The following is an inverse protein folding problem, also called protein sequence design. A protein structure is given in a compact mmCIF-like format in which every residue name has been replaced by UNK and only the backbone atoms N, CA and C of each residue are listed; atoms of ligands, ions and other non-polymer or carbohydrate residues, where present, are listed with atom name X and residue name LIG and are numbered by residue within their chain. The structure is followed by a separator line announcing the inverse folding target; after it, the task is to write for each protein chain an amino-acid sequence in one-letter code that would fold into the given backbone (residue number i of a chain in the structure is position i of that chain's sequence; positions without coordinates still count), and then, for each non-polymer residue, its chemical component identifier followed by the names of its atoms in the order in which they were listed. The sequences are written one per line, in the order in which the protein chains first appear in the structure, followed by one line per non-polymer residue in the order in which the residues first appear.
data_IF_287999715477
#
_entry.id   IF_287999715477
#
_cell.length_a   1.000
_cell.length_b   1.000
_cell.length_c   1.000
_cell.angle_alpha   90.00
_cell.angle_beta   90.00
_cell.angle_gamma   90.00
#
_symmetry.space_group_name_H-M   'P 1'
#
loop_
_entity.id
_entity.type
_entity.pdbx_description
1 polymer ?
#
# COMPACT_ATOMS: atom_id res chain seq x y z
N UNK A 1 4.18 -1.18 21.03
CA UNK A 1 4.52 -0.93 19.48
C UNK A 1 3.18 0.32 18.84
N UNK A 2 2.92 1.27 19.08
CA UNK A 2 2.24 1.90 18.38
C UNK A 2 1.92 2.06 16.48
N UNK A 3 0.82 1.08 16.73
CA UNK A 3 0.18 0.78 15.13
C UNK A 3 0.85 2.30 14.18
N UNK A 4 0.42 1.76 13.32
CA UNK A 4 1.13 3.17 11.82
C UNK A 4 -0.16 3.84 11.99
N UNK A 5 -1.50 3.48 12.42
CA UNK A 5 -2.86 3.86 12.96
C UNK A 5 -2.65 5.32 13.96
N UNK A 6 -1.77 4.68 14.74
CA UNK A 6 -1.79 5.88 15.81
C UNK A 6 -1.61 7.17 15.04
N UNK A 7 -2.28 8.46 15.51
CA UNK A 7 -2.16 9.57 15.52
C UNK A 7 -1.75 10.56 16.10
N UNK A 8 -1.86 10.06 17.38
CA UNK A 8 -1.42 11.09 18.67
C UNK A 8 0.13 11.22 18.64
N UNK A 9 0.50 11.85 17.92
CA UNK A 9 1.77 12.27 17.29
C UNK A 9 3.03 12.58 18.99
N UNK A 10 2.13 13.16 19.92
CA UNK A 10 2.31 14.13 21.01
C UNK A 10 2.52 12.71 22.13
N UNK A 11 2.02 11.44 22.09
CA UNK A 11 2.41 10.69 22.89
C UNK A 11 3.55 9.57 22.76
N UNK A 12 4.17 10.09 21.45
CA UNK A 12 5.04 8.66 20.92
C UNK A 12 6.46 9.12 21.85
N UNK A 13 7.29 7.90 21.53
CA UNK A 13 8.38 8.11 22.26
C UNK A 13 9.67 7.59 21.51
N UNK A 14 10.65 9.05 21.62
CA UNK A 14 11.54 9.03 20.68
C UNK A 14 12.36 7.78 21.14
N UNK A 15 13.11 6.94 19.82
CA UNK A 15 14.39 6.12 20.63
C UNK A 15 15.73 7.12 20.83
N UNK A 16 15.81 6.54 21.78
CA UNK A 16 18.00 7.28 21.75
C UNK A 16 18.74 6.21 21.19
N UNK A 17 20.11 7.04 20.98
CA UNK A 17 21.14 6.21 19.95
C UNK A 17 21.48 5.45 20.71
N UNK A 18 21.45 4.97 22.17
CA UNK A 18 22.15 3.97 22.76
C UNK A 18 21.18 2.85 22.44
N UNK A 19 19.84 2.86 22.45
CA UNK A 19 18.86 1.89 22.06
C UNK A 19 18.96 1.58 20.97
N UNK A 20 19.44 2.28 20.06
CA UNK A 20 19.63 1.70 18.40
C UNK A 20 20.87 1.04 18.56
N UNK A 21 21.90 1.62 18.74
CA UNK A 21 23.33 0.78 19.07
C UNK A 21 23.41 -0.50 19.78
N UNK A 22 22.37 -0.36 20.97
CA UNK A 22 22.42 -2.11 21.41
C UNK A 22 21.82 -2.93 20.77
N UNK A 23 20.10 -2.37 20.06
CA UNK A 23 19.71 -3.56 18.58
C UNK A 23 20.83 -3.90 17.45
N UNK A 24 21.06 -2.58 17.11
CA UNK A 24 21.98 -3.05 16.02
C UNK A 24 23.22 -4.12 16.56
N UNK A 25 23.95 -3.56 17.35
CA UNK A 25 24.41 -4.68 18.34
C UNK A 25 24.17 -6.22 18.20
N UNK A 26 22.85 -6.61 19.02
CA UNK A 26 22.33 -7.42 19.24
C UNK A 26 21.61 -8.11 17.56
N UNK A 27 21.58 -7.48 16.58
CA UNK A 27 22.08 -8.10 14.96
C UNK A 27 22.99 -8.71 14.81
N UNK A 28 24.08 -7.60 15.11
CA UNK A 28 25.22 -8.30 14.63
C UNK A 28 26.12 -9.71 15.51
N UNK A 29 25.53 -9.44 16.43
CA UNK A 29 26.31 -10.76 17.36
C UNK A 29 25.11 -11.97 17.66
N UNK A 30 24.66 -11.59 17.20
CA UNK A 30 22.83 -13.29 16.52
C UNK A 30 23.54 -14.39 16.26
N UNK A 31 24.00 -15.30 17.08
CA UNK A 31 24.51 -16.42 17.10
C UNK A 31 24.29 -17.29 15.75
N UNK A 32 22.70 -16.81 14.84
CA UNK A 32 22.27 -17.27 13.56
C UNK A 32 21.68 -16.20 12.70
N UNK A 33 21.30 -16.43 12.04
CA UNK A 33 20.55 -15.78 10.93
C UNK A 33 19.31 -16.00 11.19
N UNK A 34 18.36 -16.46 11.76
CA UNK A 34 17.13 -16.82 12.41
C UNK A 34 17.33 -15.85 13.34
N UNK A 35 18.27 -15.50 14.49
CA UNK A 35 18.28 -14.76 15.39
C UNK A 35 18.29 -13.38 15.33
N UNK A 36 18.92 -13.20 14.05
CA UNK A 36 19.12 -11.99 13.61
C UNK A 36 18.03 -11.02 12.88
N UNK A 37 17.15 -12.16 12.11
CA UNK A 37 16.09 -11.43 11.59
C UNK A 37 15.25 -11.55 12.27
N UNK A 38 15.06 -12.20 13.74
CA UNK A 38 13.86 -12.09 14.65
C UNK A 38 14.44 -10.67 15.50
N UNK A 39 15.85 -10.58 15.61
CA UNK A 39 16.40 -9.14 16.59
C UNK A 39 15.85 -8.20 15.40
N UNK A 40 16.00 -8.02 14.33
CA UNK A 40 15.91 -7.25 13.48
C UNK A 40 14.21 -6.97 13.12
N UNK A 41 13.44 -8.01 13.04
CA UNK A 41 11.40 -7.61 12.92
C UNK A 41 11.29 -7.22 14.32
N UNK A 42 11.91 -7.25 15.69
CA UNK A 42 11.68 -6.57 16.65
C UNK A 42 11.89 -5.02 16.75
N UNK A 43 13.38 -4.89 16.21
CA UNK A 43 13.73 -3.83 16.39
C UNK A 43 14.01 -2.58 15.16
N UNK A 44 14.04 -3.07 14.28
CA UNK A 44 13.40 -2.83 12.66
C UNK A 44 15.62 -1.86 12.64
N UNK A 45 16.54 -2.68 13.25
CA UNK A 45 17.52 -1.98 13.07
C UNK A 45 18.77 -3.12 12.65
N UNK A 46 19.64 -3.04 11.86
CA UNK A 46 20.73 -4.03 11.30
C UNK A 46 21.78 -3.40 11.65
N UNK A 47 22.72 -4.21 11.73
CA UNK A 47 24.25 -3.76 11.99
C UNK A 47 24.62 -3.25 10.92
N UNK A 48 25.36 -1.98 11.02
CA UNK A 48 26.46 -0.94 10.46
C UNK A 48 27.21 -0.14 10.52
N UNK A 49 28.38 -0.49 10.03
CA UNK A 49 29.95 0.16 9.49
C UNK A 49 29.64 1.75 10.15
N UNK A 50 28.49 2.39 10.06
CA UNK A 50 28.03 3.67 10.45
C UNK A 50 28.20 4.10 12.31
N UNK A 51 27.47 2.87 12.94
CA UNK A 51 27.54 3.11 14.06
C UNK A 51 28.86 2.73 14.79
N UNK A 52 29.77 2.13 14.04
CA UNK A 52 31.34 2.35 14.71
C UNK A 52 31.26 3.71 14.80
N UNK A 53 31.04 4.78 14.44
CA UNK A 53 31.68 5.72 14.75
C UNK A 53 31.03 6.74 15.49
N UNK A 54 31.94 7.16 16.58
CA UNK A 54 31.41 7.57 17.77
C UNK A 54 30.20 9.07 17.61
N UNK A 55 30.67 9.56 16.73
CA UNK A 55 29.91 11.06 16.53
C UNK A 55 28.16 10.59 15.64
N UNK A 56 28.83 9.63 15.18
CA UNK A 56 27.31 9.16 13.98
C UNK A 56 26.06 8.65 14.95
N UNK A 57 25.05 9.03 14.85
CA UNK A 57 23.99 9.21 15.82
C UNK A 57 22.66 8.86 14.42
N UNK A 58 22.50 7.61 14.86
CA UNK A 58 21.38 7.04 13.97
C UNK A 58 19.82 7.62 13.85
N UNK A 59 19.42 8.64 15.27
CA UNK A 59 18.35 8.74 15.28
C UNK A 59 18.35 10.43 14.87
N UNK A 60 19.49 10.82 14.27
CA UNK A 60 19.80 12.29 13.90
C UNK A 60 20.29 11.97 12.35
N UNK A 61 21.05 11.34 11.91
CA UNK A 61 21.68 11.03 10.51
C UNK A 61 20.79 9.96 9.86
N UNK A 62 19.79 9.42 10.18
CA UNK A 62 19.32 8.88 9.40
C UNK A 62 17.87 9.42 8.48
N UNK A 63 18.68 9.91 7.27
CA UNK A 63 17.34 10.62 6.35
C UNK A 63 16.86 9.79 5.69
N UNK A 64 15.11 10.32 6.12
CA UNK A 64 14.18 9.91 5.09
C UNK A 64 13.86 10.56 3.98
N UNK A 65 14.48 10.13 2.95
CA UNK A 65 14.13 10.79 1.57
C UNK A 65 12.59 10.88 1.28
N UNK A 66 12.67 11.96 0.89
CA UNK A 66 11.11 12.81 0.59
C UNK A 66 10.61 12.28 -0.64
N UNK A 67 11.60 12.17 -1.42
CA UNK A 67 11.25 11.99 -2.76
C UNK A 67 10.47 9.73 -2.97
N UNK A 68 11.06 9.00 -2.20
CA UNK A 68 10.72 8.11 -2.18
C UNK A 68 9.45 8.35 -0.87
N UNK A 69 9.26 8.71 -0.09
CA UNK A 69 8.55 8.86 1.15
C UNK A 69 7.03 9.54 0.19
N UNK A 70 7.11 10.88 -0.18
CA UNK A 70 6.40 11.22 -0.38
C UNK A 70 5.69 11.04 -1.66
N UNK A 71 6.77 11.20 -2.46
CA UNK A 71 6.20 11.38 -4.04
C UNK A 71 5.30 9.93 -4.40
N UNK A 72 6.12 8.76 -4.12
CA UNK A 72 6.06 7.51 -4.51
C UNK A 72 5.57 6.77 -3.80
N UNK A 73 5.80 7.40 -2.51
CA UNK A 73 4.83 6.53 -1.43
C UNK A 73 3.73 7.02 -1.29
N UNK A 74 3.29 8.88 -0.42
CA UNK A 74 2.24 9.20 0.11
C UNK A 74 1.39 9.42 -1.19
N UNK A 75 1.43 10.58 -2.05
CA UNK A 75 0.69 10.85 -3.18
C UNK A 75 0.85 10.03 -4.15
N UNK A 76 1.16 9.12 -4.48
CA UNK A 76 0.74 8.15 -5.45
C UNK A 76 -0.24 7.16 -4.47
N UNK A 77 0.13 6.85 -2.99
CA UNK A 77 -1.33 5.74 -2.57
C UNK A 77 -2.19 6.78 -2.52
N UNK A 78 -2.32 8.14 -1.98
CA UNK A 78 -3.27 8.62 -2.07
C UNK A 78 -4.09 8.60 -3.08
N UNK A 79 -3.40 9.00 -4.49
CA UNK A 79 -4.14 9.41 -5.50
C UNK A 79 -4.72 7.64 -6.58
N UNK A 80 -4.46 6.17 -6.34
CA UNK A 80 -4.18 5.22 -6.55
C UNK A 80 -5.36 4.51 -5.71
N UNK A 81 -5.42 4.81 -4.34
CA UNK A 81 -6.09 3.74 -3.52
C UNK A 81 -7.24 4.46 -1.99
N UNK A 82 -6.59 5.94 -2.24
CA UNK A 82 -7.71 7.17 -1.30
C UNK A 82 -8.37 7.64 -2.21
N UNK A 83 -8.60 8.22 -3.13
CA UNK A 83 -9.65 9.04 -4.06
C UNK A 83 -9.34 7.55 -5.33
N UNK A 84 -9.09 6.40 -5.38
CA UNK A 84 -9.24 5.40 -5.74
C UNK A 84 -8.57 5.03 -7.54
N UNK A 85 -8.11 6.16 -8.07
CA UNK A 85 -7.82 6.07 -9.70
C UNK A 85 -7.61 4.65 -10.14
N UNK A 86 -6.88 3.83 -9.17
CA UNK A 86 -6.66 2.59 -9.80
C UNK A 86 -7.95 1.36 -9.74
N UNK A 87 -8.88 1.68 -8.93
CA UNK A 87 -10.11 0.75 -8.87
C UNK A 87 -11.26 1.65 -8.66
N UNK A 88 -11.34 2.18 -9.76
CA UNK A 88 -12.41 2.85 -9.94
C UNK A 88 -13.72 1.64 -10.29
N UNK A 89 -14.48 1.32 -9.32
CA UNK A 89 -15.35 0.26 -9.45
C UNK A 89 -15.96 0.56 -10.93
N UNK A 90 -15.66 -0.69 -12.05
CA UNK A 90 -16.43 -0.55 -13.17
C UNK A 90 -17.85 -0.30 -12.65
N UNK A 91 -18.51 0.57 -13.02
CA UNK A 91 -19.96 1.21 -12.69
C UNK A 91 -20.57 -0.44 -13.11
N UNK A 92 -21.81 -0.91 -12.20
CA UNK A 92 -22.08 -2.16 -12.56
C UNK A 92 -21.99 -3.45 -11.63
N UNK A 93 -20.24 -3.38 -11.26
CA UNK A 93 -19.83 -5.07 -10.80
C UNK A 93 -20.28 -4.97 -9.45
N UNK A 94 -21.41 -6.10 -8.95
CA UNK A 94 -22.04 -6.38 -7.69
C UNK A 94 -20.25 -7.19 -6.76
N UNK A 95 -20.56 -6.60 -5.83
CA UNK A 95 -19.15 -7.61 -4.60
C UNK A 95 -20.21 -8.49 -3.98
N UNK A 96 -19.57 -9.77 -3.52
CA UNK A 96 -20.45 -10.80 -3.02
C UNK A 96 -20.30 -10.72 -1.46
N UNK A 97 -21.04 -9.45 -1.04
CA UNK A 97 -21.78 -9.52 0.37
C UNK A 97 -22.25 -10.78 1.38
N UNK A 98 -21.67 -11.50 0.85
CA UNK A 98 -22.15 -13.37 1.63
C UNK A 98 -21.39 -14.12 2.80
N UNK A 99 -19.73 -13.64 2.26
CA UNK A 99 -18.67 -14.38 2.90
C UNK A 99 -18.65 -13.99 4.66
N UNK A 100 -19.79 -12.89 4.77
CA UNK A 100 -19.57 -12.43 6.45
C UNK A 100 -20.41 -13.65 7.51
N UNK A 101 -21.09 -14.48 6.61
CA UNK A 101 -21.34 -15.35 7.61
C UNK A 101 -20.89 -16.98 7.69
N UNK A 102 -20.09 -16.82 5.75
CA UNK A 102 -20.00 -18.40 6.37
C UNK A 102 -18.08 -18.92 6.51
N UNK A 103 -17.78 -17.88 6.44
CA UNK A 103 -15.68 -17.80 7.26
C UNK A 103 -15.67 -17.61 8.09
N UNK A 104 -16.46 -17.26 9.25
CA UNK A 104 -16.18 -16.87 10.13
C UNK A 104 -16.51 -18.19 11.69
N UNK A 105 -16.46 -19.20 10.84
CA UNK A 105 -15.87 -20.51 12.00
C UNK A 105 -14.45 -20.52 12.27
N UNK A 106 -13.90 -19.82 10.82
CA UNK A 106 -12.43 -19.74 10.33
C UNK A 106 -11.57 -18.83 10.22
N UNK A 107 -11.49 -17.72 10.42
CA UNK A 107 -10.60 -16.36 9.87
C UNK A 107 -9.41 -16.65 10.61
N UNK A 108 -8.34 -16.21 10.09
CA UNK A 108 -7.05 -15.98 10.92
C UNK A 108 -7.04 -15.65 11.82
N UNK A 109 -7.94 -14.54 12.15
CA UNK A 109 -7.96 -14.01 14.05
C UNK A 109 -8.42 -15.31 15.07
N UNK A 110 -9.01 -15.99 14.61
CA UNK A 110 -9.59 -16.78 15.23
C UNK A 110 -8.74 -18.40 15.27
N UNK A 111 -7.49 -18.22 14.43
CA UNK A 111 -6.89 -19.41 14.01
C UNK A 111 -6.05 -20.07 15.20
N UNK A 112 -5.98 -21.47 15.66
CA UNK A 112 -5.38 -21.86 16.42
C UNK A 112 -3.74 -21.46 16.19
N UNK A 113 -3.02 -20.71 16.53
CA UNK A 113 -2.07 -20.19 16.29
C UNK A 113 -0.78 -21.45 15.51
N UNK A 114 -0.73 -22.44 15.63
CA UNK A 114 0.59 -23.73 15.44
C UNK A 114 -0.22 -24.44 14.05
N UNK A 115 -1.36 -24.04 12.95
CA UNK A 115 -1.64 -24.95 11.90
C UNK A 115 -0.73 -23.95 10.98
N UNK A 116 -0.84 -23.27 10.69
CA UNK A 116 -0.03 -22.81 9.46
C UNK A 116 1.05 -21.66 9.85
N UNK A 117 1.73 -21.71 8.80
CA UNK A 117 2.90 -20.72 8.49
C UNK A 117 2.73 -19.26 8.32
N UNK A 118 3.39 -17.89 8.67
CA UNK A 118 2.97 -16.60 8.14
C UNK A 118 2.91 -16.83 6.73
N UNK A 119 3.37 -17.51 5.63
CA UNK A 119 3.24 -17.25 4.61
C UNK A 119 2.03 -17.80 3.82
N UNK A 120 1.15 -19.24 4.81
CA UNK A 120 0.02 -19.58 4.59
C UNK A 120 -1.37 -18.69 4.92
N UNK A 121 -0.79 -17.95 6.20
CA UNK A 121 -2.00 -17.00 7.01
C UNK A 121 -1.82 -15.40 5.62
N UNK A 122 -0.89 -15.67 4.99
CA UNK A 122 -0.89 -14.27 3.45
C UNK A 122 -1.66 -14.54 2.67
N UNK A 123 -1.40 -15.92 2.22
CA UNK A 123 -2.09 -16.63 1.11
C UNK A 123 -3.74 -17.17 1.23
N UNK A 124 -4.17 -17.33 2.57
CA UNK A 124 -5.52 -17.36 2.93
C UNK A 124 -6.10 -15.89 2.84
N UNK A 125 -4.89 -14.34 2.90
CA UNK A 125 -5.96 -13.48 3.08
C UNK A 125 -6.50 -12.94 1.54
N UNK A 126 -5.32 -13.39 0.78
CA UNK A 126 -5.47 -13.18 -0.36
C UNK A 126 -6.17 -13.80 -1.39
N UNK A 127 -6.53 -15.24 -0.94
CA UNK A 127 -7.78 -15.80 -1.23
C UNK A 127 -9.07 -15.20 -1.10
N UNK A 128 -9.26 -14.90 0.61
CA UNK A 128 -10.44 -14.25 0.41
C UNK A 128 -11.06 -12.57 -0.02
N UNK A 129 -9.96 -12.08 -0.28
CA UNK A 129 -9.84 -10.60 -0.72
C UNK A 129 -10.68 -11.35 -2.35
N UNK A 130 -9.80 -11.89 -2.41
CA UNK A 130 -10.03 -12.63 -4.12
C UNK A 130 -11.87 -13.00 -4.18
N UNK A 131 -12.02 -13.64 -3.04
CA UNK A 131 -13.58 -14.39 -3.20
C UNK A 131 -14.63 -13.37 -2.90
N UNK A 132 -14.39 -12.31 -2.68
CA UNK A 132 -15.02 -11.42 -2.30
C UNK A 132 -15.27 -10.46 -3.57
N UNK A 133 -14.39 -10.46 -4.87
CA UNK A 133 -14.49 -9.65 -5.45
C UNK A 133 -15.28 -10.53 -6.67
N UNK A 134 -16.13 -9.32 -7.75
CA UNK A 134 -16.75 -9.89 -8.43
C UNK A 134 -16.34 -10.73 -9.59
N UNK A 135 -16.63 -11.87 -10.05
CA UNK A 135 -15.85 -12.98 -11.12
C UNK A 135 -15.91 -11.58 -12.66
N UNK A 136 -14.98 -11.32 -13.09
CA UNK A 136 -15.61 -10.85 -13.91
C UNK A 136 -16.04 -11.52 -15.81
N UNK A 137 -17.51 -11.42 -15.42
CA UNK A 137 -18.25 -13.03 -16.56
C UNK A 137 -17.80 -12.34 -17.94
N UNK A 138 -16.39 -13.07 -18.60
CA UNK A 138 -16.34 -12.68 -20.24
C UNK A 138 -17.85 -13.25 -20.77
N UNK A 139 -17.77 -13.47 -22.18
CA UNK A 139 -18.77 -13.90 -22.95
C UNK A 139 -18.49 -15.32 -23.02
N UNK A 140 -18.18 -16.16 -22.36
CA UNK A 140 -17.40 -17.33 -21.68
C UNK A 140 -17.64 -17.55 -20.23
N UNK A 141 -18.30 -18.11 -19.73
CA UNK A 141 -18.48 -18.71 -18.31
C UNK A 141 -16.89 -19.55 -18.18
N UNK A 142 -17.34 -20.53 -18.88
CA UNK A 142 -16.36 -21.90 -18.82
C UNK A 142 -14.69 -21.65 -18.82
N UNK A 143 -14.48 -20.86 -19.61
CA UNK A 143 -13.17 -20.28 -19.95
C UNK A 143 -12.61 -19.29 -19.05
N UNK A 144 -13.57 -18.84 -18.56
CA UNK A 144 -13.08 -17.64 -17.51
C UNK A 144 -12.95 -18.97 -16.02
N UNK A 145 -13.72 -19.68 -15.73
CA UNK A 145 -13.70 -20.59 -14.69
C UNK A 145 -12.30 -21.23 -14.68
N UNK A 146 -11.75 -22.20 -15.91
CA UNK A 146 -11.11 -22.66 -15.76
C UNK A 146 -8.94 -21.19 -16.05
N UNK A 147 -9.71 -20.68 -16.71
CA UNK A 147 -8.35 -19.29 -16.03
C UNK A 147 -8.05 -19.46 -15.06
N UNK A 148 -9.03 -18.92 -14.12
CA UNK A 148 -8.99 -18.83 -12.63
C UNK A 148 -8.83 -19.96 -11.77
N UNK A 149 -9.11 -20.82 -11.96
CA UNK A 149 -9.00 -22.44 -11.75
C UNK A 149 -7.28 -22.74 -11.72
N UNK A 150 -7.07 -22.47 -13.29
CA UNK A 150 -5.26 -22.48 -13.44
C UNK A 150 -4.06 -22.06 -12.75
N UNK A 151 -4.55 -20.46 -12.60
CA UNK A 151 -4.16 -19.17 -11.73
C UNK A 151 -3.93 -19.91 -10.17
N UNK A 152 -4.79 -20.66 -9.65
CA UNK A 152 -4.93 -21.22 -8.02
C UNK A 152 -4.33 -22.18 -8.18
N UNK A 153 -4.66 -23.28 -8.90
CA UNK A 153 -4.06 -24.58 -9.15
C UNK A 153 -2.53 -24.24 -8.84
N UNK A 154 -1.84 -23.35 -9.49
CA UNK A 154 -0.35 -22.73 -9.54
C UNK A 154 0.65 -23.05 -8.41
N UNK A 155 1.55 -22.36 -8.39
CA UNK A 155 2.41 -22.78 -7.40
C UNK A 155 2.23 -21.21 -6.17
N UNK A 156 1.24 -21.13 -6.10
CA UNK A 156 0.74 -19.84 -4.99
C UNK A 156 -0.25 -20.01 -4.07
N UNK A 157 -1.06 -21.67 -4.10
CA UNK A 157 -1.52 -21.92 -3.37
C UNK A 157 -1.60 -23.13 -2.99
N UNK A 158 -1.18 -23.34 -1.88
CA UNK A 158 -0.98 -24.71 -1.43
C UNK A 158 -2.25 -25.52 -1.08
N UNK A 159 -2.25 -26.84 -1.11
CA UNK A 159 -3.54 -28.13 -1.56
C UNK A 159 -4.20 -27.85 0.38
N UNK A 160 -3.21 -27.90 1.33
CA UNK A 160 -3.86 -27.88 2.40
C UNK A 160 -4.82 -26.32 2.48
N UNK A 161 -4.13 -25.18 1.67
CA UNK A 161 -5.07 -24.73 2.06
C UNK A 161 -6.33 -24.22 1.38
N UNK A 162 -6.22 -24.67 0.07
CA UNK A 162 -7.96 -25.38 -0.57
C UNK A 162 -8.26 -26.14 0.11
N UNK A 163 -8.10 -27.11 0.40
CA UNK A 163 -8.94 -27.62 2.00
C UNK A 163 -9.62 -27.25 2.45
N UNK A 164 -8.80 -26.58 3.47
CA UNK A 164 -8.96 -25.76 4.43
C UNK A 164 -10.27 -24.82 3.79
N UNK A 165 -10.09 -23.98 2.74
CA UNK A 165 -10.96 -23.03 1.91
C UNK A 165 -12.51 -23.90 1.59
N UNK A 166 -12.55 -24.86 0.73
CA UNK A 166 -13.54 -25.59 0.57
C UNK A 166 -14.38 -26.46 1.59
N UNK A 167 -13.39 -26.78 2.42
CA UNK A 167 -14.35 -26.89 4.08
C UNK A 167 -15.20 -26.07 5.08
N UNK A 168 -14.37 -24.24 4.58
CA UNK A 168 -15.13 -23.60 5.25
C UNK A 168 -16.34 -22.79 4.44
N UNK A 169 -16.23 -23.28 3.40
CA UNK A 169 -17.57 -22.73 2.34
C UNK A 169 -18.27 -24.21 2.09
N UNK A 170 -18.35 -25.05 3.42
CA UNK A 170 -18.94 -26.16 3.00
C UNK A 170 -18.93 -27.08 1.85
N UNK A 171 -18.25 -26.59 0.37
CA UNK A 171 -18.19 -27.42 -0.87
C UNK A 171 -17.83 -28.91 -0.89
N UNK A 172 -16.91 -29.21 0.68
CA UNK A 172 -16.64 -30.63 0.61
C UNK A 172 -16.73 -31.04 2.17
N UNK A 173 -16.93 -32.43 2.26
CA UNK A 173 -16.85 -32.83 3.54
C UNK A 173 -16.04 -32.60 4.62
N UNK A 174 -16.11 -32.09 6.15
CA UNK A 174 -15.22 -32.09 6.76
C UNK A 174 -14.22 -32.94 7.31
N UNK A 175 -14.48 -34.61 6.88
CA UNK A 175 -13.52 -35.36 6.80
C UNK A 175 -12.58 -35.60 6.00
N UNK A 176 -12.46 -34.65 5.18
CA UNK A 176 -10.96 -34.60 4.24
C UNK A 176 -9.87 -34.30 5.38
N UNK A 177 -8.72 -34.86 4.94
CA UNK A 177 -7.67 -34.38 5.61
C UNK A 177 -6.38 -33.48 4.76
N UNK A 178 -5.97 -32.96 5.11
CA UNK A 178 -4.27 -32.47 3.75
C UNK A 178 -3.70 -33.86 3.08
N UNK A 179 -3.68 -34.48 3.34
CA UNK A 179 -2.95 -35.92 2.70
C UNK A 179 -4.00 -36.37 1.53
N UNK A 180 -5.53 -35.99 1.26
CA UNK A 180 -6.27 -36.53 0.78
C UNK A 180 -6.72 -37.76 1.11
N UNK A 181 -6.87 -38.36 2.25
CA UNK A 181 -7.27 -39.40 2.83
C UNK A 181 -8.16 -39.32 4.11
N UNK A 182 -9.72 -39.67 3.86
CA UNK A 182 -10.59 -39.95 4.69
C UNK A 182 -10.02 -41.29 5.27
N UNK A 183 -10.11 -41.28 7.07
CA UNK A 183 -9.92 -42.73 7.39
C UNK A 183 -11.27 -43.15 8.04
N UNK A 184 -12.59 -43.04 7.88
CA UNK A 184 -13.49 -43.80 8.29
C UNK A 184 -14.74 -42.86 7.35
N UNK A 185 -14.90 -43.82 6.17
CA UNK A 185 -16.17 -44.02 5.75
C UNK A 185 -15.91 -44.49 3.95
N UNK A 186 -17.25 -45.17 3.27
CA UNK A 186 -16.72 -45.87 2.54
C UNK A 186 -17.17 -45.32 0.94
N UNK A 187 -15.98 -44.18 0.63
CA UNK A 187 -16.23 -43.53 -0.98
C UNK A 187 -15.06 -42.73 -0.55
N UNK A 188 -13.77 -43.56 -0.87
CA UNK A 188 -12.71 -42.71 -0.74
C UNK A 188 -11.91 -42.11 -2.38
N UNK A 189 -13.12 -40.36 -2.53
CA UNK A 189 -12.29 -39.76 -3.19
C UNK A 189 -11.33 -38.66 -3.04
N UNK A 190 -10.26 -39.33 -3.82
CA UNK A 190 -9.32 -37.81 -3.73
C UNK A 190 -8.82 -36.90 -4.16
N UNK A 191 -9.23 -35.59 -3.68
CA UNK A 191 -9.04 -34.71 -4.55
C UNK A 191 -8.06 -33.65 -5.26
N UNK A 192 -7.66 -33.75 -6.40
CA UNK A 192 -6.22 -33.04 -6.62
C UNK A 192 -6.72 -31.30 -6.64
N UNK A 193 -5.03 -30.70 -6.25
CA UNK A 193 -5.36 -29.47 -6.69
C UNK A 193 -6.21 -28.59 -7.45
N UNK A 194 -5.93 -28.73 -8.82
CA UNK A 194 -7.02 -28.40 -9.82
C UNK A 194 -8.50 -28.30 -9.59
N UNK A 195 -9.06 -29.56 -9.23
CA UNK A 195 -10.27 -30.25 -9.01
C UNK A 195 -11.15 -28.93 -8.00
N UNK A 196 -9.88 -28.86 -6.77
CA UNK A 196 -10.00 -27.87 -5.62
C UNK A 196 -10.21 -26.40 -5.95
N UNK A 197 -9.61 -25.88 -7.10
CA UNK A 197 -9.53 -24.83 -7.28
C UNK A 197 -10.75 -24.55 -8.54
N UNK A 198 -11.12 -25.39 -8.69
CA UNK A 198 -12.45 -25.30 -9.63
C UNK A 198 -13.73 -25.33 -8.80
N UNK A 199 -13.57 -26.39 -8.12
CA UNK A 199 -15.05 -26.30 -6.91
C UNK A 199 -15.23 -24.88 -6.09
N UNK A 200 -13.87 -24.60 -5.78
CA UNK A 200 -13.60 -23.02 -5.15
C UNK A 200 -14.66 -21.50 -6.10
N UNK A 201 -13.85 -21.87 -7.55
CA UNK A 201 -14.50 -20.57 -8.43
C UNK A 201 -15.87 -21.21 -9.11
N UNK A 202 -16.41 -22.34 -8.78
CA UNK A 202 -17.58 -22.53 -9.33
C UNK A 202 -18.62 -22.25 -8.26
N UNK A 203 -18.18 -22.71 -6.62
CA UNK A 203 -18.82 -22.02 -5.57
C UNK A 203 -19.22 -20.34 -5.64
N UNK A 204 -18.11 -19.71 -6.39
CA UNK A 204 -18.40 -18.33 -6.69
C UNK A 204 -18.98 -18.14 -7.53
N UNK A 205 -19.27 -18.41 -8.52
CA UNK A 205 -20.60 -18.47 -9.45
C UNK A 205 -21.92 -18.57 -9.18
N UNK A 206 -22.18 -19.23 -7.52
CA UNK A 206 -23.34 -19.56 -7.38
C UNK A 206 -23.41 -18.66 -6.27
N UNK A 207 -22.82 -17.53 -5.70
CA UNK A 207 -23.31 -16.64 -4.79
C UNK A 207 -24.16 -15.74 -4.99
N UNK A 208 -25.48 -15.18 -4.26
CA UNK A 208 -25.74 -14.30 -4.96
C UNK A 208 -24.55 -12.80 -4.77
N UNK A 209 -24.77 -12.58 -6.16
CA UNK A 209 -24.33 -10.87 -6.74
C UNK A 209 -24.96 -9.51 -6.05
N UNK A 210 -25.01 -9.57 -4.82
CA UNK A 210 -25.52 -8.58 -4.15
C UNK A 210 -24.60 -6.94 -4.58
N UNK A 211 -25.48 -6.53 -5.44
CA UNK A 211 -24.77 -4.92 -5.77
C UNK A 211 -24.38 -4.58 -3.94
N UNK A 212 -23.16 -3.49 -4.14
CA UNK A 212 -22.97 -3.06 -3.00
C UNK A 212 -24.07 -2.35 -3.00
N UNK A 213 -24.94 -2.19 -1.42
CA UNK A 213 -25.74 -0.74 -1.38
C UNK A 213 -25.72 -0.05 -2.04
N UNK A 214 -26.38 0.30 -2.91
CA UNK A 214 -26.38 2.10 -3.68
C UNK A 214 -26.25 2.72 -3.01
N UNK A 215 -25.10 3.29 -2.86
CA UNK A 215 -25.16 5.29 -2.21
C UNK A 215 -25.61 5.20 -0.80
N UNK A 216 -26.56 4.20 -0.46
CA UNK A 216 -27.51 4.72 0.28
C UNK A 216 -27.12 4.10 2.03
N UNK A 217 -25.86 3.98 2.15
CA UNK A 217 -25.57 3.80 3.70
C UNK A 217 -25.02 5.59 3.97
N UNK A 218 -25.55 6.40 4.46
CA UNK A 218 -25.12 7.41 5.34
C UNK A 218 -23.49 7.54 5.75
N UNK A 219 -22.93 7.87 5.06
CA UNK A 219 -21.29 8.14 5.19
C UNK A 219 -20.37 6.78 5.05
N UNK A 220 -18.90 7.56 4.66
CA UNK A 220 -17.94 6.87 4.38
C UNK A 220 -17.09 5.69 5.06
N UNK A 221 -17.66 5.77 6.38
CA UNK A 221 -17.58 4.58 7.14
C UNK A 221 -17.67 3.04 6.42
N UNK A 222 -16.49 2.38 6.24
CA UNK A 222 -16.30 1.06 5.44
C UNK A 222 -16.40 1.31 4.35
N UNK A 223 -16.06 2.33 3.69
CA UNK A 223 -15.38 2.07 2.09
C UNK A 223 -14.52 2.02 2.32
N UNK A 224 -13.17 1.09 1.49
CA UNK A 224 -12.33 1.49 1.21
C UNK A 224 -11.75 2.57 0.28
N UNK A 225 -11.97 3.79 0.32
CA UNK A 225 -11.05 4.55 -0.48
C UNK A 225 -11.76 4.56 -1.88
N UNK A 226 -12.75 4.51 -2.33
CA UNK A 226 -12.95 4.81 -3.85
C UNK A 226 -13.68 5.95 -4.28
N UNK A 227 -13.76 6.98 -4.42
CA UNK A 227 -14.94 8.35 -4.51
C UNK A 227 -14.39 8.77 -6.03
N UNK A 228 -13.38 8.71 -6.67
CA UNK A 228 -13.40 8.99 -7.66
C UNK A 228 -14.40 8.49 -8.98
N UNK A 229 -15.24 8.91 -9.70
CA UNK A 229 -15.47 8.83 -10.68
C UNK A 229 -15.01 8.24 -11.76
N UNK A 230 -15.63 7.93 -13.10
CA UNK A 230 -15.50 7.68 -14.21
C UNK A 230 -15.14 9.18 -15.15
N UNK A 231 -15.65 9.80 -14.68
CA UNK A 231 -16.80 11.43 -15.12
C UNK A 231 -15.09 12.05 -14.34
N UNK A 232 -15.16 11.84 -13.03
CA UNK A 232 -13.90 12.81 -12.60
C UNK A 232 -12.69 12.28 -13.08
N UNK A 233 -12.36 11.50 -13.34
CA UNK A 233 -11.60 11.07 -14.08
C UNK A 233 -11.11 11.46 -15.53
N UNK A 234 -12.24 11.57 -15.94
CA UNK A 234 -12.19 12.70 -17.63
C UNK A 234 -11.99 13.79 -17.81
N UNK A 235 -12.35 14.44 -16.08
CA UNK A 235 -12.20 15.84 -16.09
C UNK A 235 -10.66 16.22 -15.58
N UNK A 236 -10.36 15.18 -15.06
CA UNK A 236 -8.80 15.23 -15.02
C UNK A 236 -8.16 15.24 -16.04
N UNK A 237 -8.11 14.39 -16.86
CA UNK A 237 -7.62 14.11 -17.70
C UNK A 237 -7.83 15.03 -18.97
N UNK A 238 -8.96 16.01 -19.10
CA UNK A 238 -9.34 16.90 -20.03
C UNK A 238 -8.33 18.37 -19.57
N UNK A 239 -8.43 18.57 -17.97
CA UNK A 239 -7.75 19.66 -17.71
C UNK A 239 -6.45 19.54 -17.41
N UNK A 240 -5.64 18.33 -17.23
CA UNK A 240 -4.08 17.96 -17.88
C UNK A 240 -3.76 18.35 -19.15
N UNK A 241 -4.93 18.16 -19.94
CA UNK A 241 -4.94 18.50 -22.02
C UNK A 241 -4.78 19.43 -21.87
N UNK A 242 -5.52 21.05 -21.02
CA UNK A 242 -5.67 22.44 -21.81
C UNK A 242 -4.94 22.83 -20.79
N UNK A 243 -4.44 22.42 -19.54
CA UNK A 243 -3.44 22.97 -18.38
C UNK A 243 -2.02 23.81 -19.12
N UNK A 244 -2.26 24.98 -19.28
CA UNK A 244 -0.97 25.72 -19.39
C UNK A 244 -0.26 26.07 -18.46
N UNK A 245 0.84 25.52 -18.65
CA UNK A 245 1.74 25.28 -17.15
C UNK A 245 3.06 26.41 -17.47
N UNK A 246 4.22 27.06 -16.91
CA UNK A 246 5.31 26.92 -16.69
C UNK A 246 6.81 26.10 -17.63
N UNK A 247 7.45 26.40 -18.49
CA UNK A 247 8.45 25.47 -18.89
C UNK A 247 8.73 24.80 -18.05
N UNK A 248 9.15 25.20 -17.14
CA UNK A 248 10.01 24.49 -16.01
C UNK A 248 9.48 23.15 -15.16
N UNK A 249 7.65 23.61 -15.15
CA UNK A 249 6.84 22.41 -14.64
C UNK A 249 7.30 20.93 -15.09
N UNK A 250 7.12 20.64 -14.96
CA UNK A 250 7.09 18.44 -15.42
C UNK A 250 5.63 18.18 -16.12
N UNK A 251 5.43 18.24 -17.10
CA UNK A 251 4.47 17.37 -17.90
C UNK A 251 3.96 15.78 -17.09
N UNK A 252 2.84 15.66 -17.30
CA UNK A 252 2.26 14.10 -16.68
C UNK A 252 2.15 13.37 -18.01
N UNK A 253 1.39 13.00 -18.15
CA UNK A 253 1.23 11.42 -19.09
C UNK A 253 -0.32 12.22 -19.30
N UNK A 254 -1.01 12.05 -20.16
CA UNK A 254 -2.70 12.45 -20.29
C UNK A 254 -3.83 11.36 -20.09
N UNK A 255 -2.84 9.97 -19.71
CA UNK A 255 -3.21 8.47 -19.30
C UNK A 255 -3.02 8.33 -18.00
N UNK A 256 -3.15 8.92 -17.14
CA UNK A 256 -3.32 8.63 -15.90
C UNK A 256 -4.23 7.73 -15.36
N UNK A 257 -4.29 6.17 -15.82
CA UNK A 257 -5.45 5.17 -15.18
C UNK A 257 -4.74 4.31 -14.35
N UNK A 258 -5.73 3.69 -13.95
CA UNK A 258 -4.87 2.21 -13.78
C UNK A 258 -4.34 1.12 -14.82
N UNK A 259 -4.65 1.47 -16.17
CA UNK A 259 -4.02 0.85 -17.27
C UNK A 259 -3.08 1.90 -18.08
N UNK A 260 -2.59 2.85 -17.18
CA UNK A 260 -1.98 3.82 -17.74
C UNK A 260 -0.20 3.88 -17.78
N UNK A 261 0.53 4.32 -18.27
CA UNK A 261 1.78 4.60 -18.01
C UNK A 261 2.37 4.72 -16.52
N UNK A 262 3.12 4.22 -15.50
CA UNK A 262 3.78 4.16 -14.38
C UNK A 262 4.55 5.69 -14.24
N UNK A 263 3.64 6.63 -13.73
CA UNK A 263 4.27 7.91 -12.83
C UNK A 263 5.59 7.66 -12.33
N UNK A 264 6.70 8.48 -12.66
CA UNK A 264 7.57 8.82 -12.30
C UNK A 264 7.40 9.43 -10.95
N UNK A 265 8.72 9.79 -10.03
CA UNK A 265 8.42 10.58 -9.08
C UNK A 265 7.97 11.92 -8.96
N UNK A 266 9.03 12.51 -9.89
CA UNK A 266 9.22 13.67 -10.41
C UNK A 266 7.58 14.41 -10.44
N UNK A 267 7.00 13.27 -11.36
CA UNK A 267 5.64 13.07 -12.31
C UNK A 267 4.36 13.16 -10.66
N UNK A 268 4.50 12.26 -10.00
CA UNK A 268 3.31 12.55 -9.09
C UNK A 268 3.82 13.16 -8.30
N UNK A 269 4.95 14.17 -7.72
CA UNK A 269 5.07 15.66 -7.01
C UNK A 269 4.25 16.87 -7.84
N UNK A 270 4.59 16.63 -9.70
CA UNK A 270 4.02 17.99 -10.42
C UNK A 270 2.44 17.20 -10.14
N UNK A 271 1.93 15.93 -10.52
CA UNK A 271 0.37 15.79 -9.99
C UNK A 271 -0.10 16.14 -8.85
N UNK A 272 0.37 16.42 -7.79
CA UNK A 272 0.47 16.63 -6.34
C UNK A 272 0.32 18.29 -5.77
N UNK A 273 1.08 18.70 -6.81
CA UNK A 273 1.96 20.08 -6.60
C UNK A 273 0.77 20.95 -7.07
N UNK A 274 0.72 20.75 -8.71
CA UNK A 274 -0.11 21.67 -9.74
C UNK A 274 -1.04 20.77 -10.41
N UNK A 275 -1.69 19.77 -11.03
CA UNK A 275 -2.28 19.42 -11.67
C UNK A 275 -4.23 19.06 -10.98
N UNK A 276 -3.42 18.60 -9.95
CA UNK A 276 -4.84 17.85 -8.97
C UNK A 276 -5.12 18.93 -8.29
N UNK A 277 -4.46 20.04 -7.51
CA UNK A 277 -4.81 21.19 -6.98
C UNK A 277 -6.15 21.72 -7.65
N UNK A 278 -6.00 21.90 -9.50
CA UNK A 278 -6.55 23.45 -9.40
C UNK A 278 -7.48 22.26 -10.30
N UNK A 279 -8.06 21.01 -10.88
CA UNK A 279 -9.16 19.89 -10.97
C UNK A 279 -9.77 19.71 -10.09
N UNK A 280 -9.36 19.26 -8.74
CA UNK A 280 -10.39 18.74 -7.48
C UNK A 280 -10.60 20.44 -6.82
N UNK A 281 -10.44 21.37 -6.72
CA UNK A 281 -10.99 22.38 -6.20
C UNK A 281 -11.64 22.59 -7.37
N UNK A 282 -11.91 22.61 -8.26
CA UNK A 282 -12.91 22.96 -9.39
C UNK A 282 -13.87 21.81 -9.60
N UNK A 283 -13.80 21.05 -9.28
CA UNK A 283 -14.79 19.76 -9.39
C UNK A 283 -15.80 20.04 -8.04
N UNK A 284 -14.92 20.14 -7.19
CA UNK A 284 -15.23 19.43 -5.72
C UNK A 284 -15.29 20.55 -4.44
N UNK A 285 -15.47 21.73 -5.04
CA UNK A 285 -15.07 23.06 -4.19
C UNK A 285 -17.02 23.25 -3.55
N UNK A 286 -17.76 22.86 -4.53
CA UNK A 286 -18.59 23.98 -4.48
C UNK A 286 -19.59 22.67 -3.53
N UNK A 287 -20.90 23.53 -2.45
CA UNK A 287 -21.16 22.96 -1.47
C UNK A 287 -22.57 22.64 -1.53
N UNK A 288 -22.96 21.66 -2.02
CA UNK A 288 -24.79 21.61 -2.56
C UNK A 288 -25.04 20.99 -1.47
N UNK A 289 -26.58 20.60 -0.69
CA UNK A 289 -26.92 20.53 0.58
C UNK A 289 -27.49 18.46 0.50
N UNK A 290 -26.34 17.76 -0.46
CA UNK A 290 -26.44 16.29 -0.60
C UNK A 290 -25.23 16.23 0.31
N UNK A 291 -25.32 14.85 0.55
CA UNK A 291 -24.70 13.80 1.23
C UNK A 291 -23.18 13.64 0.16
N UNK A 292 -23.14 13.52 -0.86
CA UNK A 292 -21.81 13.00 -2.01
C UNK A 292 -21.63 14.30 -1.82
N UNK A 293 -21.65 16.06 -2.03
CA UNK A 293 -21.03 17.06 -1.80
C UNK A 293 -20.35 17.20 -0.56
N UNK A 294 -20.74 16.78 0.33
CA UNK A 294 -20.01 16.82 1.43
C UNK A 294 -19.08 16.27 1.66
N UNK A 295 -19.20 14.58 1.02
CA UNK A 295 -18.43 13.84 0.90
C UNK A 295 -16.60 14.09 0.13
N UNK A 296 -17.59 14.81 -0.90
CA UNK A 296 -16.13 15.42 -1.77
C UNK A 296 -15.64 16.04 -1.36
N UNK A 297 -16.13 17.55 -0.27
CA UNK A 297 -15.88 18.68 0.18
C UNK A 297 -14.75 18.28 1.41
N UNK A 298 -15.25 17.11 2.39
CA UNK A 298 -13.83 16.43 3.59
C UNK A 298 -13.07 16.06 2.01
N UNK A 299 -13.46 14.81 1.78
CA UNK A 299 -12.06 14.43 0.62
C UNK A 299 -11.34 15.91 0.31
N UNK A 300 -11.52 16.70 -0.36
CA UNK A 300 -10.76 18.06 -0.99
C UNK A 300 -9.99 18.44 0.31
N UNK A 301 -10.43 18.64 1.34
CA UNK A 301 -9.68 19.22 2.73
C UNK A 301 -8.49 18.01 3.39
N UNK A 302 -9.21 17.03 3.33
CA UNK A 302 -7.90 16.14 3.63
C UNK A 302 -7.01 15.99 2.31
N UNK A 303 -7.30 16.10 0.98
CA UNK A 303 -6.56 15.98 -0.33
C UNK A 303 -5.06 17.18 -0.18
N UNK A 304 -6.09 18.49 -0.06
CA UNK A 304 -5.46 19.44 -0.36
C UNK A 304 -4.67 19.69 1.50
N UNK A 305 -4.54 19.54 2.26
CA UNK A 305 -3.64 19.14 3.39
C UNK A 305 -2.45 18.30 3.13
N UNK A 306 -2.56 17.46 2.11
CA UNK A 306 -1.22 16.73 1.54
C UNK A 306 -0.44 17.44 1.10
N UNK A 307 -1.15 17.54 -0.56
CA UNK A 307 -0.22 18.95 -1.21
C UNK A 307 0.02 19.87 -0.82
N UNK A 308 -0.70 21.12 0.21
CA UNK A 308 -0.05 22.15 1.28
C UNK A 308 1.31 21.70 1.80
N UNK A 309 1.25 20.39 2.76
CA UNK A 309 2.33 19.64 2.97
C UNK A 309 3.57 19.89 1.95
N UNK A 310 2.96 18.57 0.80
CA UNK A 310 4.02 19.02 0.16
C UNK A 310 4.93 20.08 -0.94
N UNK A 311 3.96 21.08 -1.08
CA UNK A 311 4.20 22.56 -1.77
C UNK A 311 5.06 23.10 -0.68
N UNK A 312 5.35 23.28 0.90
CA UNK A 312 5.73 23.41 1.85
C UNK A 312 7.13 22.79 1.91
N UNK A 313 7.36 21.44 2.19
CA UNK A 313 8.63 20.72 2.41
C UNK A 313 9.32 20.94 0.67
N UNK A 314 8.99 20.99 -0.27
CA UNK A 314 9.51 20.86 -1.43
C UNK A 314 9.80 22.56 -1.85
N UNK A 315 9.66 23.82 -1.14
CA UNK A 315 10.44 25.07 -0.97
C UNK A 315 11.76 24.99 -1.07
N UNK A 316 12.10 25.86 -2.22
CA UNK A 316 13.41 26.08 -1.92
C UNK A 316 14.10 26.80 -0.91
N UNK A 317 13.41 27.25 -0.18
CA UNK A 317 13.73 28.01 1.11
C UNK A 317 12.73 26.95 2.67
N UNK A 318 14.36 27.42 3.34
CA UNK A 318 13.77 26.90 4.71
C UNK A 318 13.99 27.61 5.92
N UNK A 319 12.22 27.93 6.33
CA UNK A 319 12.18 28.98 7.26
C UNK A 319 11.68 28.09 8.55
N UNK A 320 11.88 28.76 10.01
CA UNK A 320 11.67 27.96 11.00
C UNK A 320 10.28 27.63 10.68
N UNK A 321 9.34 28.68 10.68
CA UNK A 321 7.82 28.34 10.23
C UNK A 321 7.41 26.77 9.42
N UNK A 322 8.39 27.12 8.32
CA UNK A 322 8.03 25.74 7.62
C UNK A 322 7.70 24.48 8.04
N UNK A 323 8.30 24.21 9.27
CA UNK A 323 8.41 22.80 9.89
C UNK A 323 6.87 22.55 10.73
N UNK A 324 6.82 23.96 11.62
CA UNK A 324 5.44 23.86 11.58
C UNK A 324 4.49 23.62 10.93
N UNK A 325 4.49 24.69 10.05
CA UNK A 325 3.44 24.33 9.05
C UNK A 325 3.26 22.94 7.97
N UNK A 326 4.24 22.25 8.08
CA UNK A 326 4.63 21.09 7.27
C UNK A 326 3.97 20.07 8.24
N UNK A 327 4.33 19.63 9.46
CA UNK A 327 3.81 19.11 10.68
C UNK A 327 2.06 19.66 11.12
N UNK A 328 1.76 20.72 11.21
CA UNK A 328 0.16 20.59 10.82
C UNK A 328 -0.51 20.20 9.93
N UNK A 329 -0.33 20.55 9.06
CA UNK A 329 -0.86 20.04 7.55
C UNK A 329 -0.66 18.57 7.40
N UNK A 330 -0.11 17.77 8.11
CA UNK A 330 0.96 16.45 8.06
C UNK A 330 -0.32 15.90 8.70
N UNK A 331 -0.61 16.71 10.22
CA UNK A 331 -1.45 16.20 11.17
C UNK A 331 -2.78 16.09 10.89
N UNK A 332 -3.05 17.18 10.32
CA UNK A 332 -4.41 17.12 9.49
C UNK A 332 -4.83 16.29 8.57
N UNK A 333 -3.77 16.15 7.33
CA UNK A 333 -4.15 14.88 7.16
C UNK A 333 -4.27 13.74 7.17
N UNK A 334 -3.69 13.25 8.67
CA UNK A 334 -3.47 12.18 9.34
C UNK A 334 -4.36 11.78 10.16
N UNK A 335 -5.14 12.46 10.71
CA UNK A 335 -6.31 12.72 11.32
C UNK A 335 -7.66 12.99 10.49
N UNK A 336 -7.71 13.53 9.51
CA UNK A 336 -9.21 13.32 8.54
C UNK A 336 -8.84 12.57 7.74
N UNK A 337 -7.95 11.27 7.36
CA UNK A 337 -8.05 10.07 6.96
C UNK A 337 -8.38 9.56 8.13
N UNK A 338 -8.16 8.95 9.19
CA UNK A 338 -8.58 8.30 10.32
C UNK A 338 -9.89 8.47 10.19
N UNK A 339 -10.51 9.89 10.43
CA UNK A 339 -11.67 10.24 10.42
C UNK A 339 -12.86 9.70 9.27
N UNK A 340 -12.05 10.13 8.03
CA UNK A 340 -13.13 9.56 6.89
C UNK A 340 -12.93 8.06 6.85
N UNK A 341 -11.94 7.27 7.22
CA UNK A 341 -11.82 6.21 6.44
C UNK A 341 -10.98 5.12 8.06
N UNK A 342 -12.08 5.02 9.18
CA UNK A 342 -11.12 4.33 10.04
C UNK A 342 -10.92 2.94 10.00
N UNK A 343 -11.15 2.38 8.62
CA UNK A 343 -10.12 0.82 8.62
C UNK A 343 -9.77 1.18 7.53
N UNK A 344 -9.07 1.84 7.00
CA UNK A 344 -7.78 2.19 6.62
C UNK A 344 -6.33 1.92 7.26
N UNK A 345 -5.37 0.89 6.39
CA UNK A 345 -3.98 0.41 7.73
C UNK A 345 -3.18 1.49 6.88
N UNK A 346 -3.08 2.24 7.61
CA UNK A 346 -1.66 3.40 7.39
C UNK A 346 -0.30 2.63 6.73
N UNK A 347 0.18 2.95 5.61
CA UNK A 347 1.10 2.42 5.51
C UNK A 347 2.39 2.96 6.60
N UNK A 348 4.19 2.42 6.26
CA UNK A 348 5.12 2.97 6.88
C UNK A 348 5.48 4.27 6.76
N UNK A 349 4.96 4.37 5.59
CA UNK A 349 5.17 6.03 4.84
C UNK A 349 4.88 7.44 5.47
N UNK A 350 3.30 7.08 6.10
CA UNK A 350 2.19 8.23 6.46
C UNK A 350 2.76 8.41 8.31
N UNK A 351 3.17 6.92 8.74
CA UNK A 351 4.49 7.99 9.83
C UNK A 351 5.71 8.50 9.84
N UNK A 352 6.71 7.81 8.34
CA UNK A 352 7.67 8.78 8.37
C UNK A 352 7.39 10.15 7.85
N UNK A 353 6.53 10.24 7.29
CA UNK A 353 6.29 11.90 6.79
C UNK A 353 5.95 12.92 8.06
N UNK A 354 5.75 12.36 9.06
CA UNK A 354 5.80 13.31 10.28
C UNK A 354 6.65 13.50 10.96
N UNK A 355 7.80 13.13 10.31
CA UNK A 355 9.21 13.33 10.53
C UNK A 355 9.96 14.04 9.43
N UNK A 356 9.49 14.33 8.90
CA UNK A 356 10.13 15.01 7.70
C UNK A 356 10.35 16.54 8.12
N UNK A 357 9.35 17.28 8.96
CA UNK A 357 9.71 18.95 9.38
C UNK A 357 10.96 18.90 10.19
N UNK A 358 11.57 17.54 10.91
CA UNK A 358 12.60 18.10 11.79
C UNK A 358 14.06 17.82 11.01
N UNK A 359 14.18 17.20 9.89
CA UNK A 359 15.01 17.21 8.68
C UNK A 359 14.96 18.87 8.13
N UNK A 360 13.79 19.24 8.13
CA UNK A 360 13.90 20.34 7.21
C UNK A 360 14.92 21.61 8.14
N UNK A 361 14.57 21.58 9.57
CA UNK A 361 15.62 22.31 10.46
C UNK A 361 16.89 21.69 10.58
N UNK A 362 17.56 20.63 10.04
CA UNK A 362 18.71 20.07 10.90
C UNK A 362 19.66 20.42 9.17
N UNK A 363 18.88 19.82 8.20
CA UNK A 363 19.47 19.79 6.89
C UNK A 363 19.36 20.75 5.66
N UNK A 364 18.12 21.62 5.96
CA UNK A 364 17.95 22.66 5.04
C UNK A 364 16.87 21.98 3.95
N UNK A 365 16.40 22.90 2.96
CA UNK A 365 15.47 22.65 1.50
C UNK A 365 15.88 21.29 1.45
N UNK A 366 14.53 20.41 0.80
CA UNK A 366 14.57 18.90 0.53
C UNK A 366 15.68 18.82 -0.91
N UNK A 367 15.73 19.70 -1.47
CA UNK A 367 16.45 19.61 -2.69
C UNK A 367 17.83 19.39 -2.30
N UNK A 368 18.17 19.51 -1.09
CA UNK A 368 19.82 19.48 -1.04
C UNK A 368 19.83 18.05 -0.47
N UNK A 369 19.39 16.27 -0.49
CA UNK A 369 19.19 15.65 0.38
C UNK A 369 18.00 14.44 -0.26
N UNK A 370 16.97 15.01 -1.19
CA UNK A 370 16.73 13.91 -1.46
C UNK A 370 17.14 13.38 -2.49
N UNK A 371 16.89 12.19 -3.10
CA UNK A 371 17.40 11.40 -4.23
C UNK A 371 17.93 11.48 -5.69
N UNK A 372 17.26 12.36 -6.02
CA UNK A 372 16.69 12.62 -7.54
C UNK A 372 18.16 12.77 -7.96
N UNK A 373 19.17 13.14 -7.44
CA UNK A 373 20.20 13.38 -8.16
C UNK A 373 21.18 12.51 -8.28
N UNK A 374 21.11 11.21 -6.98
CA UNK A 374 21.60 10.07 -6.91
C UNK A 374 21.13 8.96 -7.55
N UNK A 375 19.61 8.76 -8.24
CA UNK A 375 19.25 8.01 -9.13
C UNK A 375 19.29 8.29 -10.39
N UNK A 376 19.73 9.56 -11.08
CA UNK A 376 20.09 9.79 -12.33
C UNK A 376 21.29 9.38 -12.31
N UNK A 377 22.63 9.82 -11.11
CA UNK A 377 23.78 9.27 -11.20
C UNK A 377 24.21 8.04 -11.38
N UNK A 378 23.47 7.19 -10.74
CA UNK A 378 22.90 5.45 -11.00
C UNK A 378 22.59 4.88 -12.21
N UNK A 379 21.90 5.91 -12.71
CA UNK A 379 21.59 5.56 -14.17
C UNK A 379 22.39 5.72 -15.34
N UNK A 380 22.93 6.87 -15.16
CA UNK A 380 24.20 6.89 -15.75
C UNK A 380 25.45 6.23 -15.63
N UNK A 381 26.12 6.05 -14.66
CA UNK A 381 26.84 4.58 -14.32
C UNK A 381 26.23 3.09 -14.47
N UNK A 382 24.54 2.80 -14.69
CA UNK A 382 24.47 1.60 -15.31
C UNK A 382 24.14 1.88 -17.10
N UNK A 383 24.51 2.79 -17.84
CA UNK A 383 25.03 3.02 -19.10
C UNK A 383 26.21 2.92 -19.43
N UNK A 384 26.84 2.80 -18.66
CA UNK A 384 28.71 2.62 -18.90
C UNK A 384 29.17 1.43 -18.97
N UNK A 385 28.91 0.96 -20.42
CA UNK A 385 29.73 -0.55 -20.18
C UNK A 385 30.76 -1.05 -19.97
N UNK A 386 30.70 -1.55 -19.12
CA UNK A 386 32.15 -1.98 -18.06
C UNK A 386 31.96 -3.73 -18.84
N UNK A 387 33.07 -3.87 -19.64
CA UNK A 387 33.59 -4.69 -20.06
C UNK A 387 34.20 -5.53 -18.56
N UNK A 388 33.37 -6.76 -18.13
CA UNK A 388 33.95 -6.98 -16.30
C UNK A 388 35.21 -7.85 -16.95
N UNK A 389 36.63 -7.30 -16.58
CA UNK A 389 37.44 -7.89 -16.04
C UNK A 389 37.44 -7.87 -14.86
N UNK A 390 37.31 -9.40 -14.15
CA UNK A 390 36.95 -9.59 -12.60
C UNK A 390 38.38 -9.47 -11.67
N UNK A 391 37.89 -8.07 -10.86
CA UNK A 391 38.85 -8.14 -10.03
C UNK A 391 38.73 -7.23 -9.22
N UNK A 392 37.81 -8.16 -7.72
CA UNK A 392 37.49 -7.25 -6.99
C UNK A 392 37.51 -5.75 -6.58
N UNK A 393 36.33 -4.55 -6.11
CA UNK A 393 36.19 -4.21 -4.90
C UNK A 393 34.19 -4.87 -4.66
N UNK A 394 34.01 -5.31 -3.84
CA UNK A 394 32.53 -5.38 -3.54
C UNK A 394 32.60 -3.43 -2.59
N UNK A 395 31.97 -2.98 -3.18
CA UNK A 395 31.50 -1.53 -3.23
C UNK A 395 29.89 -1.89 -3.20
N UNK A 396 29.48 -2.86 -2.15
CA UNK A 396 27.81 -2.53 -2.35
C UNK A 396 27.83 -1.52 -1.99
N UNK A 397 27.41 -0.68 -2.62
CA UNK A 397 26.40 0.31 -2.18
C UNK A 397 24.80 0.25 -1.57
N UNK A 398 24.82 0.98 -0.54
CA UNK A 398 23.71 0.89 0.29
C UNK A 398 22.29 0.83 -0.24
N UNK A 399 22.02 0.54 -1.39
CA UNK A 399 20.81 0.69 -1.96
C UNK A 399 19.23 0.83 -1.16
N UNK A 400 19.08 2.30 -0.52
CA UNK A 400 17.83 2.30 0.08
C UNK A 400 16.75 1.65 -0.57
N UNK A 401 17.06 1.09 -1.83
CA UNK A 401 15.12 0.08 -2.15
C UNK A 401 14.95 -0.68 -1.99
N UNK A 402 15.48 -1.92 -0.48
CA UNK A 402 14.52 -2.50 0.28
C UNK A 402 15.21 -2.54 1.72
N UNK A 403 14.72 -1.24 2.18
CA UNK A 403 14.52 -1.14 3.25
C UNK A 403 13.08 0.25 3.53
N UNK A 404 12.29 -0.82 3.60
CA UNK A 404 10.40 -0.24 3.76
C UNK A 404 10.20 -1.22 4.65
#
# INVERSE_FOLDING_TARGET
KHSYNDVEYTTWTWRTNDSCRLCAQKYRDAATQNLADSSFDLSGLRSSELLCLPYYDATKHLLIDPMHNLFLGLIKEHFQNILGCKKIPKEGLPVVNSLAGCLFAYTADNLDTDLFTLTQKASIRHLEDWLKQPLQKGPDVEATIQKHAKHWAGKACHLSLLIYVCKGLGCIPMTVTATGIDTSSPVKKKYRKPELAEIVVRWQTKQPEILPASRTSSGLSGRQGYLLTSEDMGEIRRDIQVMVKPSWATSIPTSISSSGPKLKSDQWRAAGSLYLPVTLIRLWSRSCNDIASRERQDLLKLTMALFQAISIITSRKTLARHRELYLDHMLVYRQELARLFPDYKCHPNHHMALHLGEFLSAYGPVHGWWTFPFEHMIRTLQRIHTNYHPGKPSFQYLGLERYI
#
